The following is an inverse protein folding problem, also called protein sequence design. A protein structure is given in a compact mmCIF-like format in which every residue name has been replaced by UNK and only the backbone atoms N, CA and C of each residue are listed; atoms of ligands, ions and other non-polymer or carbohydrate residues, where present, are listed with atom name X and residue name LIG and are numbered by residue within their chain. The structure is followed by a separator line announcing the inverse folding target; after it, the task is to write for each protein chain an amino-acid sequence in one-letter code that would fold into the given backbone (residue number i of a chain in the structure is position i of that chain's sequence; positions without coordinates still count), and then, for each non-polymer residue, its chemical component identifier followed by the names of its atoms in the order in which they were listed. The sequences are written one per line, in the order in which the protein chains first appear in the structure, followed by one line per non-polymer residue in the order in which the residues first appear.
data_IF_929496331168
#
_entry.id   IF_929496331168
#
_cell.length_a   1.000
_cell.length_b   1.000
_cell.length_c   1.000
_cell.angle_alpha   90.00
_cell.angle_beta   90.00
_cell.angle_gamma   90.00
#
_symmetry.space_group_name_H-M   'P 1'
#
loop_
_entity.id
_entity.type
_entity.pdbx_description
1 polymer ?
#
# COMPACT_ATOMS: atom_id res chain seq x y z
N UNK A 1 69.35 -3.81 39.06
CA UNK A 1 67.82 -2.41 39.46
C UNK A 1 66.97 -2.55 38.00
N UNK A 2 66.70 -3.94 37.28
CA UNK A 2 65.25 -3.60 36.43
C UNK A 2 64.02 -4.70 37.48
N UNK A 3 64.10 -4.98 38.31
CA UNK A 3 62.72 -5.83 39.62
C UNK A 3 62.19 -5.23 40.30
N UNK A 4 62.54 -3.79 40.39
CA UNK A 4 61.90 -3.00 41.26
C UNK A 4 60.90 -2.05 40.78
N UNK A 5 61.52 -1.63 39.98
CA UNK A 5 60.27 -0.83 38.67
C UNK A 5 59.29 -1.58 37.95
N UNK A 6 59.49 -2.94 38.24
CA UNK A 6 57.82 -3.59 37.29
C UNK A 6 56.81 -3.93 38.29
N UNK A 7 57.15 -3.78 39.48
CA UNK A 7 56.08 -4.68 40.75
C UNK A 7 55.43 -3.21 40.99
N UNK A 8 56.17 -1.73 41.10
CA UNK A 8 55.74 -0.37 41.67
C UNK A 8 54.67 -0.59 40.39
N UNK A 9 55.22 -0.34 39.12
CA UNK A 9 54.15 0.05 37.57
C UNK A 9 53.21 -0.88 37.61
N UNK A 10 53.68 -2.67 38.13
CA UNK A 10 51.83 -3.37 37.93
C UNK A 10 51.12 -3.51 38.65
N UNK A 11 51.90 -2.98 40.23
CA UNK A 11 50.85 -2.45 41.37
C UNK A 11 49.85 -1.29 41.46
N UNK A 12 50.21 0.04 40.34
CA UNK A 12 49.80 1.11 40.22
C UNK A 12 48.74 0.79 39.04
N UNK A 13 49.26 0.55 37.82
CA UNK A 13 48.06 0.08 36.76
C UNK A 13 46.39 -1.12 37.07
N UNK A 14 47.15 -2.26 38.26
CA UNK A 14 45.90 -3.01 39.16
C UNK A 14 45.30 -2.03 39.73
N UNK A 15 45.73 -1.21 40.56
CA UNK A 15 44.64 -0.29 41.50
C UNK A 15 43.87 0.51 40.76
N UNK A 16 44.49 0.92 39.75
CA UNK A 16 43.50 1.75 39.05
C UNK A 16 42.47 1.23 38.25
N UNK A 17 42.86 -0.33 37.55
CA UNK A 17 41.65 -0.67 36.78
C UNK A 17 40.49 -1.77 37.84
N UNK A 18 41.29 -1.98 38.95
CA UNK A 18 40.41 -2.09 40.64
C UNK A 18 39.36 -1.06 40.72
N UNK A 19 39.88 0.63 40.91
CA UNK A 19 39.17 1.76 41.12
C UNK A 19 38.35 1.96 40.17
N UNK A 20 37.91 1.64 38.68
CA UNK A 20 37.78 1.87 37.84
C UNK A 20 36.47 1.16 37.68
N UNK A 21 36.50 -0.15 37.61
CA UNK A 21 35.91 -1.46 37.73
C UNK A 21 35.01 -1.09 39.16
N UNK A 22 35.79 -0.59 40.58
CA UNK A 22 34.55 -0.07 41.75
C UNK A 22 33.39 0.57 41.20
N UNK A 23 33.71 1.71 40.96
CA UNK A 23 33.48 2.76 39.88
C UNK A 23 32.01 2.55 39.22
N UNK A 24 32.58 1.71 38.30
CA UNK A 24 31.20 1.13 37.02
C UNK A 24 30.38 -0.01 37.84
N UNK A 25 31.21 -0.64 39.01
CA UNK A 25 29.98 -1.36 39.42
C UNK A 25 29.14 -0.50 40.68
N UNK A 26 29.46 0.71 40.75
CA UNK A 26 28.79 1.39 41.99
C UNK A 26 27.51 2.21 40.84
N UNK A 27 28.13 2.55 40.02
CA UNK A 27 27.21 3.27 39.01
C UNK A 27 25.91 2.45 38.50
N UNK A 28 26.28 0.95 38.45
CA UNK A 28 25.41 0.12 37.94
C UNK A 28 24.59 -0.55 38.69
N UNK A 29 24.83 0.36 40.54
CA UNK A 29 24.13 -0.52 41.81
C UNK A 29 22.98 0.83 41.63
N UNK A 30 23.43 1.78 41.76
CA UNK A 30 22.64 3.11 41.85
C UNK A 30 21.57 3.23 40.77
N UNK A 31 22.03 3.15 38.95
CA UNK A 31 21.15 2.64 38.43
C UNK A 31 20.21 1.83 38.74
N UNK A 32 20.59 0.37 38.93
CA UNK A 32 19.47 -0.79 39.12
C UNK A 32 18.55 -0.17 40.55
N UNK A 33 19.31 0.36 41.17
CA UNK A 33 18.25 1.22 42.26
C UNK A 33 17.23 2.00 41.77
N UNK A 34 17.12 2.90 41.26
CA UNK A 34 16.85 3.86 40.03
C UNK A 34 15.40 3.20 39.41
N UNK A 35 15.72 2.34 38.57
CA UNK A 35 15.21 1.31 37.71
C UNK A 35 13.86 0.52 39.02
N UNK A 36 14.78 0.00 39.92
CA UNK A 36 13.16 -0.42 40.66
C UNK A 36 12.54 0.59 41.26
N UNK A 37 12.78 2.12 41.36
CA UNK A 37 11.59 2.77 41.39
C UNK A 37 10.76 3.00 40.34
N UNK A 38 11.57 2.70 39.10
CA UNK A 38 10.83 3.31 37.57
C UNK A 38 9.44 2.08 37.39
N UNK A 39 10.04 0.50 37.79
CA UNK A 39 8.92 -0.10 37.69
C UNK A 39 7.17 0.09 37.81
N UNK A 40 7.20 0.94 38.70
CA UNK A 40 5.82 1.92 38.25
C UNK A 40 5.35 2.91 37.11
N UNK A 41 6.31 3.01 36.57
CA UNK A 41 5.74 4.21 35.35
C UNK A 41 5.97 2.92 33.80
N UNK A 42 5.05 2.96 32.78
CA UNK A 42 4.20 2.35 31.86
C UNK A 42 5.54 1.66 31.27
N UNK A 43 5.34 0.89 30.44
CA UNK A 43 5.78 -0.48 29.51
C UNK A 43 7.19 -0.26 28.57
N UNK A 44 6.55 0.81 28.34
CA UNK A 44 8.01 1.87 26.99
C UNK A 44 9.28 1.86 27.51
N UNK A 45 9.28 3.03 28.59
CA UNK A 45 10.26 3.42 29.84
C UNK A 45 11.01 2.31 30.19
N UNK A 46 10.39 1.10 30.56
CA UNK A 46 11.18 -0.32 30.78
C UNK A 46 11.97 -0.94 29.89
N UNK A 47 11.61 -0.56 28.74
CA UNK A 47 12.60 -1.43 27.79
C UNK A 47 13.46 -0.69 27.25
N UNK A 48 13.08 0.56 27.14
CA UNK A 48 14.55 1.48 27.02
C UNK A 48 15.41 1.43 27.97
N UNK A 49 15.60 1.67 29.33
CA UNK A 49 16.20 1.23 30.26
C UNK A 49 16.42 0.48 30.29
N UNK A 50 15.80 -0.86 30.14
CA UNK A 50 16.46 -2.22 30.13
C UNK A 50 17.89 -2.25 29.07
N UNK A 51 17.68 -1.86 28.26
CA UNK A 51 18.39 -1.90 26.84
C UNK A 51 19.56 -1.14 27.03
N UNK A 52 19.56 0.26 27.94
CA UNK A 52 20.46 1.01 28.35
C UNK A 52 21.50 0.30 29.37
N UNK A 53 20.93 -0.56 30.49
CA UNK A 53 21.66 -1.13 31.26
C UNK A 53 22.41 -2.10 30.60
N UNK A 54 21.72 -3.12 29.89
CA UNK A 54 22.50 -4.31 29.21
C UNK A 54 23.74 -3.71 28.22
N UNK A 55 23.30 -2.59 27.54
CA UNK A 55 24.83 -1.45 27.27
C UNK A 55 25.97 -1.21 28.04
N UNK A 56 25.71 -1.12 29.16
CA UNK A 56 26.66 -0.27 30.32
C UNK A 56 27.57 -1.93 30.96
N UNK A 57 26.98 -2.86 30.68
CA UNK A 57 27.76 -4.12 30.97
C UNK A 57 28.13 -4.75 29.74
N UNK A 58 27.84 -4.65 28.71
CA UNK A 58 29.07 -5.09 27.54
C UNK A 58 30.63 -4.46 27.76
N UNK A 59 31.35 -5.38 27.45
CA UNK A 59 32.86 -5.14 26.92
C UNK A 59 33.11 -4.32 26.31
N UNK A 60 34.08 -3.56 26.28
CA UNK A 60 34.63 -2.30 25.33
C UNK A 60 34.42 -3.27 24.07
N UNK A 61 35.24 -4.47 23.65
CA UNK A 61 35.34 -5.05 22.71
C UNK A 61 33.45 -5.24 21.95
N UNK A 62 32.93 -6.28 22.72
CA UNK A 62 31.04 -6.52 22.29
C UNK A 62 30.84 -5.17 22.10
N UNK A 63 30.96 -3.99 22.75
CA UNK A 63 30.39 -2.85 22.12
C UNK A 63 30.83 -2.28 20.61
N UNK A 64 32.13 -2.27 20.30
CA UNK A 64 32.93 -1.75 19.08
C UNK A 64 31.76 -3.39 17.92
N UNK A 65 31.94 -4.33 18.30
CA UNK A 65 31.20 -5.51 17.69
C UNK A 65 29.76 -4.95 17.20
N UNK A 66 28.77 -4.95 18.43
CA UNK A 66 27.89 -4.45 18.14
C UNK A 66 27.51 -3.00 17.09
N UNK A 67 28.19 -1.83 17.24
CA UNK A 67 28.28 -1.22 16.49
C UNK A 67 28.67 -1.05 14.98
N UNK A 68 29.54 -2.36 14.81
CA UNK A 68 30.24 -2.44 13.15
C UNK A 68 28.81 -3.05 12.73
N UNK A 69 28.31 -4.39 13.75
CA UNK A 69 26.98 -5.18 12.86
C UNK A 69 26.29 -4.02 12.59
N UNK A 70 25.63 -2.78 13.72
CA UNK A 70 24.65 -1.81 13.40
C UNK A 70 25.18 -1.14 12.18
N UNK A 71 25.72 -0.62 12.02
CA UNK A 71 26.80 0.12 10.87
C UNK A 71 26.36 -0.99 9.41
N UNK A 72 26.96 -2.00 9.34
CA UNK A 72 27.07 -2.95 8.41
C UNK A 72 25.21 -3.20 8.04
N UNK A 73 24.16 -3.60 9.06
CA UNK A 73 22.94 -3.75 8.94
C UNK A 73 22.27 -2.31 8.11
N UNK A 74 22.42 -1.48 8.85
CA UNK A 74 22.34 0.08 8.45
C UNK A 74 22.95 0.25 6.64
N UNK A 75 24.17 0.36 6.38
CA UNK A 75 24.39 0.21 4.88
C UNK A 75 23.81 -0.98 3.78
N UNK A 76 23.12 -2.32 4.19
CA UNK A 76 22.94 -3.20 3.51
C UNK A 76 21.24 -2.74 3.49
N UNK A 77 20.64 -2.37 4.29
CA UNK A 77 19.23 -1.75 4.44
C UNK A 77 19.16 -0.35 3.19
N UNK A 78 20.33 0.50 3.25
CA UNK A 78 20.59 1.51 2.17
C UNK A 78 20.26 0.74 0.72
N UNK A 79 21.85 -0.04 1.12
CA UNK A 79 21.59 -0.67 -0.63
C UNK A 79 20.64 -1.02 -1.39
N UNK A 80 19.43 -1.89 -0.21
CA UNK A 80 18.61 -2.55 -0.61
C UNK A 80 17.37 -1.74 -0.71
N UNK A 81 17.41 -0.43 -0.39
CA UNK A 81 16.50 0.76 -0.89
C UNK A 81 16.98 1.49 -1.99
N UNK A 82 17.97 1.53 -2.22
CA UNK A 82 18.32 1.96 -3.82
C UNK A 82 18.22 0.84 -4.68
N UNK A 83 18.48 -0.31 -4.80
CA UNK A 83 17.92 -1.09 -5.05
C UNK A 83 16.70 -1.33 -5.98
N UNK A 84 15.89 -0.84 -4.63
CA UNK A 84 14.63 -1.24 -4.92
C UNK A 84 13.58 -0.53 -5.22
N UNK A 85 14.64 0.84 -5.37
CA UNK A 85 14.16 2.32 -6.21
C UNK A 85 14.15 2.05 -7.73
N UNK A 86 15.53 1.09 -7.63
CA UNK A 86 15.92 1.26 -9.26
C UNK A 86 15.56 0.25 -9.76
N UNK A 87 14.90 -0.67 -8.92
CA UNK A 87 13.59 -1.82 -9.58
C UNK A 87 12.63 -1.36 -10.04
N UNK A 88 12.00 -0.13 -9.07
CA UNK A 88 10.84 0.70 -9.32
C UNK A 88 10.39 1.21 -10.09
N UNK A 89 11.90 2.24 -10.69
CA UNK A 89 12.00 2.64 -11.68
C UNK A 89 12.24 2.05 -13.06
N UNK A 90 13.35 1.02 -13.09
CA UNK A 90 12.82 0.57 -14.39
C UNK A 90 11.89 -0.45 -14.76
N UNK A 91 10.79 -0.70 -13.89
CA UNK A 91 9.90 -1.39 -13.60
C UNK A 91 8.80 -0.03 -14.23
N UNK A 92 8.63 0.74 -13.84
CA UNK A 92 7.86 2.54 -14.81
C UNK A 92 8.54 2.29 -15.78
N UNK A 93 9.56 2.33 -16.15
CA UNK A 93 10.00 2.46 -17.42
C UNK A 93 9.56 2.28 -18.62
N UNK A 94 10.12 0.44 -18.10
CA UNK A 94 8.93 -0.44 -18.98
C UNK A 94 7.39 -0.67 -19.39
N UNK A 95 6.62 -0.20 -17.87
CA UNK A 95 5.50 0.13 -18.57
C UNK A 95 4.70 0.94 -19.04
N UNK A 96 5.72 1.99 -19.15
CA UNK A 96 5.80 3.38 -20.06
C UNK A 96 5.75 2.98 -21.51
N UNK A 97 6.94 2.14 -22.01
CA UNK A 97 6.52 1.68 -22.75
C UNK A 97 5.80 0.67 -23.73
N UNK A 98 5.52 0.00 -22.81
CA UNK A 98 4.32 -0.84 -23.09
C UNK A 98 2.93 -0.36 -23.16
N UNK A 99 2.49 0.66 -22.37
CA UNK A 99 1.42 1.60 -22.67
C UNK A 99 1.61 2.23 -24.11
N UNK A 100 2.67 2.97 -24.56
CA UNK A 100 2.84 3.74 -25.56
C UNK A 100 2.70 2.75 -26.81
N UNK A 101 3.10 1.64 -26.71
CA UNK A 101 3.10 0.48 -28.06
C UNK A 101 1.73 -0.06 -27.64
N UNK A 102 0.83 -0.31 -26.73
CA UNK A 102 -0.88 -0.34 -26.42
C UNK A 102 -1.52 0.80 -27.32
N UNK A 103 -0.94 2.01 -26.76
CA UNK A 103 -2.11 3.13 -27.31
C UNK A 103 -1.66 3.42 -28.79
N UNK A 104 -1.47 2.39 -29.54
CA UNK A 104 -1.19 2.53 -31.44
C UNK A 104 -1.90 1.17 -32.10
N UNK A 105 -1.78 -0.49 -31.06
CA UNK A 105 -2.26 -1.39 -31.44
C UNK A 105 -3.66 -1.17 -31.24
N UNK A 106 -4.33 -1.70 -32.16
CA UNK A 106 -5.48 -2.26 -32.49
C UNK A 106 -6.33 -3.60 -31.27
N UNK A 107 -7.22 -3.30 -30.94
CA UNK A 107 -7.75 -4.34 -29.61
C UNK A 107 -8.80 -5.25 -30.36
N UNK A 108 -8.34 -6.06 -30.13
CA UNK A 108 -9.15 -7.33 -30.28
C UNK A 108 -10.09 -8.48 -29.08
N UNK A 109 -10.92 -9.09 -29.38
CA UNK A 109 -11.67 -9.95 -28.33
C UNK A 109 -10.74 -9.91 -27.03
N UNK A 110 -11.43 -10.09 -26.36
CA UNK A 110 -10.48 -10.32 -25.01
C UNK A 110 -9.20 -9.70 -24.91
N UNK A 111 -9.11 -8.29 -24.98
CA UNK A 111 -8.74 -7.46 -24.35
C UNK A 111 -9.02 -7.12 -22.77
N UNK A 112 -7.82 -6.87 -21.96
CA UNK A 112 -7.98 -6.57 -20.78
C UNK A 112 -8.06 -5.27 -20.39
N UNK A 113 -9.10 -5.31 -19.62
CA UNK A 113 -9.50 -3.71 -19.11
C UNK A 113 -9.31 -3.05 -17.98
N UNK A 114 -9.38 -2.09 -17.08
CA UNK A 114 -9.19 -1.82 -15.86
C UNK A 114 -10.26 -0.30 -15.63
N UNK A 115 -10.30 -0.30 -14.80
CA UNK A 115 -11.41 0.94 -14.04
C UNK A 115 -10.99 1.56 -13.04
N UNK A 116 -10.71 2.87 -13.03
CA UNK A 116 -9.97 3.63 -11.48
C UNK A 116 -10.91 3.08 -10.37
N UNK A 117 -12.43 2.88 -10.62
CA UNK A 117 -13.00 2.51 -9.12
C UNK A 117 -13.06 1.09 -8.93
N UNK A 118 -12.78 0.62 -9.52
CA UNK A 118 -12.41 -1.19 -10.16
C UNK A 118 -11.11 -2.07 -8.95
N UNK A 119 -11.40 -2.76 -7.84
CA UNK A 119 -10.37 -3.51 -7.73
C UNK A 119 -9.57 -4.20 -8.46
N UNK A 120 -10.29 -5.13 -9.71
CA UNK A 120 -10.15 -6.30 -10.60
C UNK A 120 -9.81 -5.56 -12.00
N UNK A 121 -8.86 -6.36 -12.80
CA UNK A 121 -9.43 -5.87 -14.12
C UNK A 121 -10.50 -6.80 -14.43
N UNK A 122 -11.11 -6.59 -15.72
CA UNK A 122 -11.68 -7.39 -16.10
C UNK A 122 -11.51 -7.53 -18.16
N UNK A 123 -12.39 -7.70 -18.86
CA UNK A 123 -12.00 -7.77 -20.34
C UNK A 123 -13.45 -7.60 -21.04
N UNK A 124 -12.90 -6.96 -22.27
CA UNK A 124 -13.38 -6.36 -23.41
C UNK A 124 -13.92 -7.53 -24.30
N UNK A 125 -15.07 -8.00 -24.49
CA UNK A 125 -15.71 -9.06 -25.14
C UNK A 125 -16.60 -8.66 -26.71
N UNK A 126 -16.23 -9.53 -27.83
CA UNK A 126 -17.17 -9.29 -29.10
C UNK A 126 -17.84 -10.81 -28.87
N UNK A 127 -19.21 -10.86 -28.79
CA UNK A 127 -19.93 -12.04 -28.77
C UNK A 127 -20.40 -12.39 -30.38
N UNK A 128 -20.36 -11.60 -31.53
CA UNK A 128 -20.49 -11.95 -32.90
C UNK A 128 -19.50 -10.62 -33.31
N UNK A 129 -18.43 -11.10 -33.89
CA UNK A 129 -17.51 -10.16 -34.41
C UNK A 129 -17.74 -9.54 -35.56
N UNK A 130 -17.36 -8.65 -36.18
CA UNK A 130 -17.85 -7.35 -36.85
C UNK A 130 -17.04 -7.97 -38.42
N UNK A 131 -16.54 -9.01 -38.78
CA UNK A 131 -16.10 -9.48 -39.98
C UNK A 131 -14.47 -9.08 -39.93
N UNK A 132 -14.05 -8.35 -39.35
CA UNK A 132 -12.23 -7.89 -39.53
C UNK A 132 -11.79 -8.33 -38.46
N UNK A 133 -10.92 -9.22 -38.62
CA UNK A 133 -9.77 -10.17 -37.64
C UNK A 133 -8.57 -10.18 -38.10
N UNK A 134 -7.81 -9.63 -36.39
CA UNK A 134 -6.29 -9.93 -36.60
C UNK A 134 -6.02 -10.81 -36.19
N UNK A 135 -5.10 -11.80 -36.55
CA UNK A 135 -4.54 -13.08 -36.55
C UNK A 135 -5.56 -14.29 -35.81
N UNK A 136 -6.67 -13.91 -36.59
CA UNK A 136 -7.97 -14.20 -36.59
C UNK A 136 -8.59 -14.82 -35.33
N UNK A 137 -8.25 -13.12 -34.37
CA UNK A 137 -9.01 -12.80 -33.49
C UNK A 137 -10.24 -11.43 -33.95
N UNK A 138 -11.67 -11.55 -33.44
CA UNK A 138 -12.47 -10.15 -34.32
C UNK A 138 -11.97 -9.10 -33.75
N UNK A 139 -11.49 -8.35 -34.43
CA UNK A 139 -11.27 -6.47 -33.86
C UNK A 139 -12.14 -5.99 -33.56
N UNK A 140 -12.20 -5.23 -32.69
CA UNK A 140 -13.30 -4.13 -31.99
C UNK A 140 -13.40 -2.78 -32.51
N UNK A 141 -14.57 -1.94 -32.99
CA UNK A 141 -14.72 -0.70 -32.94
C UNK A 141 -15.21 -0.43 -31.69
N UNK A 142 -15.40 0.75 -31.77
CA UNK A 142 -16.07 2.16 -30.47
C UNK A 142 -17.36 2.04 -30.16
N UNK A 143 -18.27 1.04 -30.90
CA UNK A 143 -19.62 0.62 -30.71
C UNK A 143 -19.83 -0.26 -29.36
N UNK A 144 -18.54 -1.26 -29.42
CA UNK A 144 -18.23 -2.04 -28.79
C UNK A 144 -18.37 -2.36 -26.86
N UNK A 145 -18.87 -0.81 -26.45
CA UNK A 145 -19.32 -0.73 -25.14
C UNK A 145 -20.55 -1.09 -24.53
N UNK A 146 -21.04 -1.77 -24.56
CA UNK A 146 -22.35 -2.63 -24.09
C UNK A 146 -22.51 -3.03 -22.99
N UNK A 147 -22.72 -2.70 -21.95
CA UNK A 147 -22.59 -3.13 -20.31
C UNK A 147 -22.98 -4.49 -20.15
N UNK A 148 -22.43 -5.68 -19.68
CA UNK A 148 -22.47 -6.90 -19.54
C UNK A 148 -22.48 -7.35 -20.87
N UNK A 149 -22.63 -6.69 -22.04
CA UNK A 149 -22.02 -7.99 -22.82
C UNK A 149 -20.40 -7.67 -23.97
N UNK A 150 -20.34 -6.08 -23.81
CA UNK A 150 -18.74 -6.21 -24.28
C UNK A 150 -17.99 -5.60 -22.93
N UNK A 151 -18.70 -4.75 -22.26
CA UNK A 151 -17.79 -4.60 -20.74
C UNK A 151 -18.18 -5.11 -19.60
N UNK A 152 -17.74 -6.48 -19.38
CA UNK A 152 -17.84 -7.18 -18.59
C UNK A 152 -17.64 -6.25 -16.77
N UNK A 153 -17.99 -7.44 -16.07
CA UNK A 153 -18.05 -7.11 -14.25
C UNK A 153 -16.88 -6.91 -14.05
N UNK A 154 -16.40 -5.76 -13.26
CA UNK A 154 -14.89 -5.97 -12.71
C UNK A 154 -14.83 -6.64 -11.08
N UNK A 155 -16.70 -7.20 -11.04
CA UNK A 155 -16.57 -7.59 -9.56
C UNK A 155 -17.11 -6.84 -8.45
N UNK A 156 -15.92 -5.85 -8.04
CA UNK A 156 -16.05 -4.86 -7.11
C UNK A 156 -15.55 -3.51 -7.36
N UNK A 157 -16.13 -2.52 -7.18
CA UNK A 157 -16.52 -1.65 -6.87
C UNK A 157 -16.40 -0.46 -5.78
N UNK A 158 -15.68 0.40 -6.10
CA UNK A 158 -15.26 1.55 -4.35
C UNK A 158 -16.24 3.10 -4.85
N UNK A 159 -17.02 3.07 -5.79
CA UNK A 159 -17.77 4.46 -6.39
C UNK A 159 -18.62 5.02 -5.44
N UNK A 160 -18.41 5.82 -4.95
CA UNK A 160 -19.58 6.62 -3.99
C UNK A 160 -21.04 6.28 -4.78
N UNK A 161 -21.14 6.50 -6.32
CA UNK A 161 -22.20 7.07 -7.23
C UNK A 161 -22.50 5.39 -7.36
N UNK A 162 -21.82 4.53 -7.21
CA UNK A 162 -22.74 2.90 -7.07
C UNK A 162 -23.66 2.71 -6.23
N UNK A 163 -24.53 2.10 -6.70
CA UNK A 163 -26.20 1.70 -5.77
C UNK A 163 -25.30 0.65 -4.90
N UNK A 164 -24.86 -0.26 -5.00
CA UNK A 164 -24.33 -1.32 -4.70
C UNK A 164 -23.30 -0.81 -3.12
N UNK A 165 -22.88 -0.13 -3.42
CA UNK A 165 -21.86 0.64 -2.84
C UNK A 165 -22.69 1.64 -1.41
N UNK A 166 -23.69 2.90 -2.02
CA UNK A 166 -24.51 3.15 -0.75
C UNK A 166 -25.50 2.40 -0.28
N UNK A 167 -26.22 1.20 -0.73
CA UNK A 167 -26.42 0.31 0.27
C UNK A 167 -25.88 -0.48 1.13
N UNK A 168 -24.67 -1.03 0.78
CA UNK A 168 -23.81 -1.33 1.99
C UNK A 168 -23.30 -0.59 2.94
N UNK A 169 -23.38 0.95 2.53
CA UNK A 169 -22.87 2.02 3.71
C UNK A 169 -24.14 1.89 4.23
N UNK A 170 -25.35 2.05 3.65
CA UNK A 170 -26.63 2.53 4.63
C UNK A 170 -26.43 1.21 5.82
N UNK A 171 -26.49 0.01 5.07
CA UNK A 171 -26.50 -1.28 6.00
C UNK A 171 -25.78 -1.14 7.28
N UNK A 172 -24.60 -0.77 7.11
CA UNK A 172 -23.74 -0.27 7.71
C UNK A 172 -23.82 0.61 8.71
N UNK A 173 -24.32 1.87 8.63
CA UNK A 173 -24.68 3.10 9.19
C UNK A 173 -25.98 2.47 9.81
N UNK A 174 -26.90 2.26 9.45
CA UNK A 174 -27.97 1.64 10.31
C UNK A 174 -27.85 0.39 11.48
N UNK A 175 -26.31 -0.57 10.96
CA UNK A 175 -26.40 -1.33 11.96
C UNK A 175 -25.32 -0.52 13.26
N UNK A 176 -24.49 1.04 12.83
CA UNK A 176 -24.14 1.78 13.74
C UNK A 176 -24.46 2.44 14.35
N UNK A 177 -25.91 2.68 13.97
CA UNK A 177 -27.03 3.66 14.80
C UNK A 177 -27.80 2.61 15.78
N UNK A 178 -28.11 1.21 14.85
CA UNK A 178 -28.86 0.69 16.13
C UNK A 178 -27.91 -0.03 17.03
N UNK A 179 -26.74 -0.19 17.18
CA UNK A 179 -25.59 -1.01 17.98
C UNK A 179 -25.79 -0.62 19.61
N UNK A 180 -26.07 -1.61 20.80
CA UNK A 180 -25.72 -1.13 21.94
C UNK A 180 -25.11 0.00 22.61
N UNK A 181 -25.66 1.04 23.10
CA UNK A 181 -24.81 2.13 23.23
C UNK A 181 -24.46 1.92 24.78
N UNK A 182 -23.34 2.28 25.04
CA UNK A 182 -22.26 2.31 26.49
C UNK A 182 -23.05 3.42 26.99
N UNK A 183 -22.91 3.11 28.65
CA UNK A 183 -23.65 3.95 29.47
C UNK A 183 -22.88 5.71 29.30
N UNK A 184 -21.50 5.59 28.65
CA UNK A 184 -21.03 6.84 28.68
C UNK A 184 -21.78 7.58 27.33
N UNK A 185 -21.77 6.44 26.26
CA UNK A 185 -22.22 7.18 25.21
C UNK A 185 -24.15 7.61 25.09
N UNK A 186 -24.92 7.05 25.80
CA UNK A 186 -25.67 7.43 26.68
C UNK A 186 -26.02 8.85 27.28
N UNK A 187 -24.92 8.77 27.85
CA UNK A 187 -24.70 10.29 28.76
C UNK A 187 -24.03 11.23 27.76
N UNK A 188 -23.24 11.27 27.20
CA UNK A 188 -22.79 12.41 25.89
C UNK A 188 -24.05 12.14 25.24
N UNK A 189 -24.74 11.70 24.94
CA UNK A 189 -25.84 12.00 23.87
C UNK A 189 -27.13 12.87 24.42
N UNK A 190 -27.13 12.72 25.91
CA UNK A 190 -28.39 13.84 26.82
C UNK A 190 -27.43 15.00 26.56
N UNK A 191 -25.95 15.56 26.48
CA UNK A 191 -25.41 16.29 26.05
C UNK A 191 -24.80 17.02 25.03
N UNK A 192 -25.14 15.91 24.04
CA UNK A 192 -24.67 16.70 22.49
C UNK A 192 -26.21 16.37 21.75
N UNK A 193 -25.76 17.50 20.26
CA UNK A 193 -26.58 17.61 19.44
C UNK A 193 -26.50 16.05 18.45
N UNK A 194 -27.83 15.81 18.13
CA UNK A 194 -27.91 14.71 17.34
C UNK A 194 -27.27 14.64 16.06
N UNK A 195 -26.55 13.24 15.70
CA UNK A 195 -25.31 13.14 14.40
C UNK A 195 -26.80 13.63 13.07
N UNK A 196 -26.19 14.16 12.04
CA UNK A 196 -27.08 14.23 10.57
C UNK A 196 -27.30 12.76 10.38
N UNK A 197 -28.36 12.66 9.80
CA UNK A 197 -29.36 10.92 8.94
C UNK A 197 -28.69 10.81 7.94
N UNK A 198 -27.61 11.43 7.52
CA UNK A 198 -26.79 11.15 6.11
C UNK A 198 -25.19 10.02 6.44
N UNK A 199 -25.76 8.94 5.62
CA UNK A 199 -24.28 8.48 5.09
C UNK A 199 -23.21 9.75 5.22
N UNK A 200 -22.53 9.30 6.30
CA UNK A 200 -21.39 10.96 6.16
C UNK A 200 -20.23 9.92 4.60
N UNK A 201 -19.88 11.19 4.01
CA UNK A 201 -18.70 10.84 2.72
C UNK A 201 -17.65 9.63 3.01
N UNK A 202 -17.58 10.16 4.21
CA UNK A 202 -16.28 9.12 4.88
C UNK A 202 -16.61 7.82 4.76
N UNK A 203 -17.65 7.65 5.38
CA UNK A 203 -18.11 5.86 5.15
C UNK A 203 -18.44 5.47 3.56
N UNK A 204 -19.05 6.16 3.11
CA UNK A 204 -19.11 6.09 1.35
C UNK A 204 -17.59 5.82 0.98
N UNK A 205 -16.45 6.10 1.43
CA UNK A 205 -15.27 6.32 0.22
C UNK A 205 -14.63 5.29 1.40
N UNK A 206 -15.10 4.55 2.55
CA UNK A 206 -14.71 3.04 2.75
C UNK A 206 -15.54 1.62 2.69
N UNK A 207 -16.43 2.34 2.05
CA UNK A 207 -17.57 1.06 1.32
C UNK A 207 -16.96 0.50 -0.23
N UNK A 208 -17.47 -1.01 0.11
CA UNK A 208 -17.17 -1.23 -1.49
C UNK A 208 -18.63 -2.24 -1.95
N UNK A 209 -18.28 -2.58 -2.85
CA UNK A 209 -19.79 -2.83 -3.39
C UNK A 209 -19.55 -3.31 -5.20
N UNK A 210 -20.90 -4.44 -5.03
CA UNK A 210 -20.73 -5.51 -6.44
C UNK A 210 -20.52 -3.77 -7.61
N UNK A 211 -20.34 -4.63 -9.21
CA UNK A 211 -19.66 -3.85 -10.04
C UNK A 211 -21.03 -4.35 -10.91
N UNK A 212 -21.55 -3.43 -11.55
CA UNK A 212 -22.73 -3.71 -12.60
C UNK A 212 -22.51 -2.43 -13.48
N UNK A 213 -21.72 -2.17 -14.23
CA UNK A 213 -21.05 -1.53 -15.32
C UNK A 213 -22.31 -0.86 -15.67
N UNK A 214 -22.58 0.77 -15.90
CA UNK A 214 -23.45 1.39 -16.26
C UNK A 214 -22.88 2.63 -17.10
N UNK A 215 -23.18 2.12 -18.37
CA UNK A 215 -22.23 2.99 -19.90
C UNK A 215 -23.18 3.49 -20.25
N UNK A 216 -23.46 4.68 -20.76
CA UNK A 216 -24.19 5.19 -22.02
C UNK A 216 -23.37 5.67 -23.38
N UNK A 217 -22.01 5.50 -23.41
CA UNK A 217 -21.31 6.18 -24.14
C UNK A 217 -20.66 5.16 -25.56
N UNK A 218 -20.29 5.39 -26.06
CA UNK A 218 -19.20 4.68 -27.19
C UNK A 218 -17.83 5.14 -26.75
N UNK A 219 -17.16 4.23 -27.05
CA UNK A 219 -15.58 4.15 -26.84
C UNK A 219 -14.73 5.50 -27.11
N UNK A 220 -14.05 6.35 -26.44
CA UNK A 220 -13.58 7.83 -26.80
C UNK A 220 -12.27 7.32 -27.82
N UNK A 221 -11.97 8.28 -28.48
CA UNK A 221 -10.76 8.23 -29.26
C UNK A 221 -10.61 7.23 -30.45
N UNK A 222 -11.53 6.54 -30.92
CA UNK A 222 -11.30 6.10 -31.87
C UNK A 222 -10.39 6.09 -33.38
N UNK A 223 -10.39 5.12 -34.05
CA UNK A 223 -9.58 5.73 -35.24
C UNK A 223 -10.62 5.53 -36.41
N UNK A 224 -10.91 7.13 -36.51
CA UNK A 224 -11.67 7.50 -37.76
C UNK A 224 -11.33 6.95 -39.24
N UNK A 225 -9.98 6.99 -39.59
CA UNK A 225 -9.44 6.95 -40.48
C UNK A 225 -9.61 5.15 -40.88
N UNK A 226 -9.92 4.27 -40.25
CA UNK A 226 -9.79 2.68 -40.14
C UNK A 226 -11.52 2.19 -39.53
N UNK A 227 -12.36 1.73 -40.62
CA UNK A 227 -13.79 1.52 -39.67
C UNK A 227 -14.03 0.19 -40.43
N UNK A 228 -14.51 -0.71 -38.80
CA UNK A 228 -14.77 -1.75 -38.74
C UNK A 228 -16.03 -1.69 -38.28
N UNK A 229 -17.30 -2.76 -39.28
CA UNK A 229 -18.74 -2.62 -39.19
C UNK A 229 -19.11 -1.15 -38.96
N UNK A 230 -18.61 -0.29 -40.41
CA UNK A 230 -19.25 1.34 -40.42
C UNK A 230 -18.72 2.08 -39.12
N UNK A 231 -18.30 1.69 -38.04
CA UNK A 231 -17.33 2.18 -37.05
C UNK A 231 -15.49 2.25 -36.83
N UNK A 232 -15.80 3.75 -36.45
CA UNK A 232 -14.26 3.91 -36.16
C UNK A 232 -13.86 2.29 -35.41
N UNK A 233 -12.48 2.20 -35.88
CA UNK A 233 -11.40 1.29 -35.05
C UNK A 233 -11.10 1.49 -34.01
N UNK A 234 -11.49 0.30 -32.48
CA UNK A 234 -10.65 0.42 -31.14
C UNK A 234 -9.28 0.44 -31.29
N UNK A 235 -8.62 1.49 -30.81
CA UNK A 235 -7.24 1.37 -30.37
C UNK A 235 -6.88 1.13 -28.77
N UNK A 236 -5.51 0.94 -28.03
CA UNK A 236 -5.47 1.00 -26.88
C UNK A 236 -5.32 2.29 -26.16
N UNK A 237 -5.16 3.60 -26.93
CA UNK A 237 -5.81 4.86 -26.19
C UNK A 237 -6.71 5.23 -26.00
N UNK A 238 -7.98 4.24 -26.38
CA UNK A 238 -9.40 5.03 -26.26
C UNK A 238 -10.24 4.43 -24.76
N UNK A 239 -10.93 4.93 -24.27
CA UNK A 239 -11.28 5.62 -22.96
C UNK A 239 -12.79 5.17 -23.01
N UNK A 240 -13.44 4.93 -22.15
CA UNK A 240 -14.65 4.71 -21.73
C UNK A 240 -15.01 5.21 -20.48
N UNK A 241 -16.39 6.08 -20.73
CA UNK A 241 -16.75 6.48 -19.19
C UNK A 241 -18.07 5.49 -18.63
N UNK A 242 -17.86 5.30 -17.17
CA UNK A 242 -18.70 4.28 -16.39
C UNK A 242 -19.63 5.60 -15.57
N UNK A 243 -21.34 5.53 -15.96
CA UNK A 243 -22.13 6.75 -14.74
C UNK A 243 -21.67 6.86 -13.79
N UNK A 244 -20.46 5.54 -13.05
CA UNK A 244 -20.42 5.80 -11.44
C UNK A 244 -18.92 6.78 -11.54
N UNK A 245 -18.75 7.12 -12.68
CA UNK A 245 -17.33 8.46 -12.21
C UNK A 245 -16.37 7.37 -13.19
N UNK A 246 -16.58 5.98 -13.02
CA UNK A 246 -15.21 5.70 -13.27
C UNK A 246 -14.31 5.69 -14.93
N UNK A 247 -13.58 5.93 -14.90
CA UNK A 247 -12.53 5.67 -16.40
C UNK A 247 -11.94 4.15 -17.08
N UNK A 248 -12.90 4.14 -17.66
CA UNK A 248 -11.96 2.56 -17.93
C UNK A 248 -11.20 2.85 -19.44
N UNK A 249 -10.19 2.04 -19.02
CA UNK A 249 -8.98 2.09 -19.92
C UNK A 249 -8.97 0.47 -20.41
N UNK A 250 -7.95 0.42 -21.62
CA UNK A 250 -7.25 -0.70 -21.64
C UNK A 250 -5.95 -1.16 -21.32
N UNK A 251 -5.88 -2.62 -20.96
CA UNK A 251 -4.70 -2.87 -20.46
C UNK A 251 -3.60 -3.74 -21.31
N UNK A 252 -4.31 -4.77 -22.00
CA UNK A 252 -3.95 -5.14 -23.33
C UNK A 252 -4.27 -5.18 -24.58
N UNK A 253 -3.71 -5.34 -25.91
CA UNK A 253 -4.78 -5.40 -26.61
C UNK A 253 -5.52 -6.63 -27.36
N UNK A 254 -5.21 -7.35 -26.58
CA UNK A 254 -6.15 -9.45 -26.88
C UNK A 254 -4.96 -9.55 -27.56
N UNK A 255 -4.20 -9.06 -28.10
CA UNK A 255 -2.95 -9.73 -29.44
C UNK A 255 -2.05 -11.13 -28.28
N UNK A 256 -2.14 -12.08 -29.50
CA UNK A 256 -0.85 -13.14 -29.05
C UNK A 256 0.04 -12.28 -29.27
N UNK A 257 0.77 -12.10 -28.17
CA UNK A 257 2.75 -11.47 -28.10
C UNK A 257 3.63 -12.77 -28.84
#
# INVERSE_FOLDING_TARGET
MASKNEEKYGVIAGTAVNEVEKGVKNTVNTVKQTVSMAEKVGGFLKRDIGNEIAWLKLSPEEKAAKKEKEKQEAEEAKAAEEQKKADEAKAAAAEEQRLKELQKSYIVHTAAITCSFALHESYVVVPQGHGEFIHGIPQLNVGDSKPEINVRSFGICKSPQNPSVQENAKKIADEIKNRPKSFMEKVMDLFSKPPAKDVGKDLLAQCVGVCTPKIATEWIDGKEDVLVDGKPALLGKCKLQCSYGGEIKLYTSGQRE
#
